data_IF_951374516033
#
_entry.id   IF_951374516033
#
_cell.length_a   1.000
_cell.length_b   1.000
_cell.length_c   1.000
_cell.angle_alpha   90.00
_cell.angle_beta   90.00
_cell.angle_gamma   90.00
#
_symmetry.space_group_name_H-M   'P 1'
#
loop_
_entity.id
_entity.type
_entity.pdbx_description
1 polymer ?
#
# COMPACT_ATOMS: atom_id res chain seq x y z
N UNK A 1 -0.75 -0.83 -11.89
CA UNK A 1 -1.01 0.30 -11.15
C UNK A 1 -1.74 -0.10 -9.79
N UNK A 2 -1.51 -1.88 -9.75
CA UNK A 2 -2.48 -2.56 -8.94
C UNK A 2 -1.84 -1.87 -7.25
N UNK A 3 -0.81 -1.43 -7.25
CA UNK A 3 -0.33 -1.51 -5.65
C UNK A 3 -0.64 -0.04 -5.34
N UNK A 4 -0.23 0.94 -6.11
CA UNK A 4 -0.71 2.57 -6.02
C UNK A 4 -2.00 2.59 -4.97
N UNK A 5 -3.11 1.55 -5.27
CA UNK A 5 -4.58 2.29 -5.13
C UNK A 5 -5.11 1.32 -3.49
N UNK A 6 -3.91 0.56 -2.98
CA UNK A 6 -4.46 0.18 -1.50
C UNK A 6 -4.05 1.08 -0.74
N UNK A 7 -5.00 0.74 -0.05
CA UNK A 7 -5.21 1.51 1.26
C UNK A 7 -4.08 1.26 2.32
N UNK A 8 -3.43 1.69 2.80
CA UNK A 8 -2.43 1.57 3.68
C UNK A 8 -3.45 1.06 5.22
N UNK A 9 -3.44 -0.13 6.13
CA UNK A 9 -4.25 -0.37 7.33
C UNK A 9 -3.13 0.15 8.38
N UNK A 10 -1.89 0.22 8.15
CA UNK A 10 -0.80 0.57 9.08
C UNK A 10 -0.36 1.92 8.72
N UNK A 11 0.64 2.82 9.82
CA UNK A 11 1.48 3.53 9.52
C UNK A 11 2.72 3.31 9.03
N UNK A 12 2.72 3.77 7.86
CA UNK A 12 4.19 3.32 7.36
C UNK A 12 4.51 4.73 7.06
N UNK A 13 6.21 5.28 7.25
CA UNK A 13 6.73 6.31 7.69
C UNK A 13 8.27 5.70 6.74
N UNK A 14 8.95 6.64 5.68
CA UNK A 14 10.05 6.41 4.68
C UNK A 14 10.64 7.43 5.16
N UNK A 15 12.05 7.23 4.68
CA UNK A 15 12.95 8.64 4.73
C UNK A 15 12.42 9.16 3.29
N UNK A 16 13.26 10.33 3.36
CA UNK A 16 12.63 11.63 2.65
C UNK A 16 13.19 11.04 1.16
N UNK A 17 13.20 11.07 -0.01
CA UNK A 17 13.61 10.63 -1.12
C UNK A 17 14.84 11.77 -1.38
N UNK A 18 15.43 11.54 -2.02
CA UNK A 18 16.96 12.36 -2.34
C UNK A 18 16.45 13.52 -3.69
N UNK A 19 16.48 14.74 -3.57
CA UNK A 19 16.19 15.46 -3.90
C UNK A 19 14.26 16.35 -3.47
N UNK A 20 14.34 16.03 -2.11
CA UNK A 20 12.69 16.19 -1.68
C UNK A 20 12.96 17.03 -0.41
N UNK A 21 14.75 17.08 0.31
CA UNK A 21 14.88 16.64 1.76
C UNK A 21 15.32 18.35 2.10
N UNK A 22 14.54 18.79 2.86
CA UNK A 22 14.13 20.24 2.86
C UNK A 22 15.70 20.78 3.86
N UNK A 23 16.52 21.85 3.85
CA UNK A 23 17.58 22.33 4.65
C UNK A 23 17.12 22.43 6.04
N UNK A 24 17.67 22.33 7.22
CA UNK A 24 17.34 22.59 8.34
C UNK A 24 15.97 21.35 8.81
N UNK A 25 15.38 20.37 7.78
CA UNK A 25 14.62 19.87 8.40
C UNK A 25 15.03 17.97 7.41
N UNK A 26 16.40 17.87 7.93
CA UNK A 26 16.85 16.40 7.34
C UNK A 26 16.26 15.43 8.08
N UNK A 27 16.02 15.66 9.38
CA UNK A 27 15.42 14.34 10.09
C UNK A 27 14.11 14.12 10.09
N UNK A 28 13.28 14.76 9.07
CA UNK A 28 11.41 14.62 8.72
C UNK A 28 12.00 13.34 7.87
N UNK A 29 10.59 12.72 8.19
CA UNK A 29 10.07 11.32 7.02
C UNK A 29 8.81 11.43 6.31
N UNK A 30 8.85 10.77 5.83
CA UNK A 30 7.42 10.97 4.75
C UNK A 30 6.64 9.60 5.06
N UNK A 31 5.46 10.16 5.62
CA UNK A 31 4.12 9.36 5.83
C UNK A 31 3.59 8.87 4.94
N UNK A 32 3.59 7.96 4.17
CA UNK A 32 2.79 7.08 3.30
C UNK A 32 1.47 7.41 3.41
N UNK A 33 0.64 7.62 2.10
CA UNK A 33 -0.93 7.85 2.55
C UNK A 33 -1.92 6.84 1.69
N UNK A 34 -0.47 6.28 0.34
CA UNK A 34 -1.44 5.30 -0.02
C UNK A 34 0.39 4.10 0.03
N UNK A 35 -0.33 2.80 -0.73
CA UNK A 35 0.42 1.64 -0.64
C UNK A 35 1.61 2.31 -1.72
N UNK A 36 3.24 1.58 -2.08
CA UNK A 36 3.83 2.21 -2.44
C UNK A 36 4.20 0.87 -3.06
N UNK A 37 4.88 0.43 -4.46
CA UNK A 37 5.72 -1.18 -4.66
C UNK A 37 6.61 -1.18 -3.81
N UNK A 38 7.00 -2.57 -3.60
CA UNK A 38 7.63 -3.05 -2.78
C UNK A 38 7.94 -2.88 -1.85
N UNK A 39 6.61 -2.27 -1.17
CA UNK A 39 5.98 -2.75 0.63
C UNK A 39 5.81 -3.79 0.35
N UNK A 40 6.05 -4.84 1.78
CA UNK A 40 5.90 -6.27 2.10
C UNK A 40 5.05 -6.64 2.12
N UNK A 41 3.99 -5.00 2.47
CA UNK A 41 2.45 -5.37 3.60
C UNK A 41 1.90 -4.84 1.69
N UNK A 42 1.93 -4.80 0.59
CA UNK A 42 0.83 -4.48 -0.38
C UNK A 42 0.52 -5.00 -1.10
N UNK A 43 1.26 -6.36 -1.70
CA UNK A 43 0.39 -7.78 -1.96
C UNK A 43 -0.68 -8.25 -1.64
N UNK A 44 -0.36 -8.15 0.21
CA UNK A 44 -1.73 -8.78 0.91
C UNK A 44 -3.08 -7.78 0.74
N UNK A 45 -2.25 -6.62 1.27
CA UNK A 45 -3.75 -5.41 1.28
C UNK A 45 -3.77 -5.49 -0.39
N UNK A 46 -3.56 -5.61 -0.90
CA UNK A 46 -4.34 -6.01 -2.69
C UNK A 46 -4.91 -6.73 -2.53
N UNK A 47 -4.82 -7.93 -1.83
CA UNK A 47 -5.43 -9.15 -2.31
C UNK A 47 -6.61 -9.00 -1.42
N UNK A 48 -6.91 -8.29 -0.44
CA UNK A 48 -7.82 -8.04 0.64
C UNK A 48 -9.04 -7.74 -0.11
N UNK A 49 -8.41 -6.36 -0.67
CA UNK A 49 -9.46 -5.38 -1.45
C UNK A 49 -10.00 -6.14 -3.30
N UNK A 50 -8.96 -6.94 -3.55
CA UNK A 50 -9.87 -7.75 -4.70
C UNK A 50 -10.30 -8.35 -3.97
N UNK A 51 -10.48 -9.41 -2.99
CA UNK A 51 -11.42 -10.03 -2.79
C UNK A 51 -12.42 -9.88 -2.20
N UNK A 52 -12.81 -8.76 -1.05
CA UNK A 52 -13.76 -8.24 -0.62
C UNK A 52 -14.80 -7.40 -2.31
N UNK A 53 -13.91 -6.79 -3.46
CA UNK A 53 -14.61 -6.74 -4.28
C UNK A 53 -15.12 -7.71 -5.34
N UNK A 54 -14.70 -8.87 -5.20
CA UNK A 54 -15.64 -10.14 -6.10
C UNK A 54 -16.23 -10.68 -5.33
N UNK A 55 -16.53 -10.77 -3.59
CA UNK A 55 -17.39 -10.98 -3.13
C UNK A 55 -18.60 -10.04 -2.84
N UNK A 56 -17.72 -8.48 -3.20
CA UNK A 56 -19.38 -8.24 -3.34
C UNK A 56 -19.96 -8.06 -4.45
N UNK A 57 -19.10 -8.91 -5.56
CA UNK A 57 -20.07 -8.78 -7.32
C UNK A 57 -20.35 -10.15 -6.71
N UNK A 58 -20.66 -10.91 -6.19
CA UNK A 58 -20.89 -12.23 -6.09
C UNK A 58 -20.27 -13.25 -6.22
N UNK A 59 -19.29 -13.01 -6.36
CA UNK A 59 -17.92 -14.11 -6.53
C UNK A 59 -17.74 -14.54 -5.27
N UNK A 60 -17.31 -16.33 -5.15
CA UNK A 60 -17.01 -17.07 -4.21
C UNK A 60 -15.70 -17.31 -4.45
N UNK A 61 -14.58 -17.95 -3.69
CA UNK A 61 -13.34 -17.94 -3.98
C UNK A 61 -13.50 -19.29 -4.24
N UNK A 62 -12.97 -20.55 -4.93
CA UNK A 62 -12.65 -21.61 -5.39
C UNK A 62 -11.88 -22.38 -4.28
N UNK A 63 -11.61 -23.66 -4.18
CA UNK A 63 -10.96 -24.48 -3.24
C UNK A 63 -9.98 -25.03 -4.35
N UNK A 64 -9.95 -25.05 -5.79
CA UNK A 64 -9.66 -25.79 -6.66
C UNK A 64 -8.08 -25.32 -6.85
N UNK A 65 -7.10 -25.80 -7.04
CA UNK A 65 -5.76 -25.60 -6.93
C UNK A 65 -5.28 -25.75 -8.66
#
# INVERSE_FOLDING_TARGET
TAFLHGNLEEEIYMEQPKGFEVKGKENLVCKLKKSLYGLKQAPRQWNKKFNSFMVSNGYKRTHAD
#
